data_IF_798174460736
#
_entry.id   IF_798174460736
#
_cell.length_a   1.000
_cell.length_b   1.000
_cell.length_c   1.000
_cell.angle_alpha   90.00
_cell.angle_beta   90.00
_cell.angle_gamma   90.00
#
_symmetry.space_group_name_H-M   'P 1'
#
loop_
_entity.id
_entity.type
_entity.pdbx_description
1 polymer ?
#
# COMPACT_ATOMS: atom_id res chain seq x y z
N UNK A 1 50.30 1.47 -42.13
CA UNK A 1 50.12 2.31 -40.87
C UNK A 1 48.23 2.62 -40.80
N UNK A 2 47.57 2.50 -41.65
CA UNK A 2 46.17 3.00 -41.65
C UNK A 2 45.50 2.53 -41.28
N UNK A 3 45.53 1.06 -40.67
CA UNK A 3 44.60 0.22 -40.59
C UNK A 3 44.38 -0.03 -39.03
N UNK A 4 45.34 0.14 -37.80
CA UNK A 4 45.19 0.70 -36.48
C UNK A 4 44.12 1.93 -35.98
N UNK A 5 44.52 2.43 -36.66
CA UNK A 5 43.79 3.95 -36.38
C UNK A 5 42.14 3.31 -35.99
N UNK A 6 41.46 2.82 -37.25
CA UNK A 6 40.03 2.53 -37.14
C UNK A 6 39.86 1.46 -36.20
N UNK A 7 40.85 0.43 -35.59
CA UNK A 7 40.26 -0.57 -34.29
C UNK A 7 40.48 0.24 -33.24
N UNK A 8 41.22 0.98 -32.68
CA UNK A 8 41.53 1.73 -31.88
C UNK A 8 40.28 2.77 -31.40
N UNK A 9 39.41 3.63 -32.44
CA UNK A 9 38.52 4.28 -32.25
C UNK A 9 37.15 3.21 -31.85
N UNK A 10 37.20 1.62 -32.41
CA UNK A 10 36.07 0.61 -32.38
C UNK A 10 36.30 0.07 -30.59
N UNK A 11 37.05 -0.02 -30.28
CA UNK A 11 37.36 -0.38 -28.69
C UNK A 11 37.22 0.98 -27.73
N UNK A 12 37.79 1.86 -28.01
CA UNK A 12 37.22 3.13 -27.07
C UNK A 12 35.79 3.75 -27.53
N UNK A 13 35.09 3.55 -28.37
CA UNK A 13 33.22 3.54 -28.53
C UNK A 13 32.70 2.28 -27.79
N UNK A 14 33.18 1.18 -27.83
CA UNK A 14 32.86 0.04 -26.80
C UNK A 14 33.10 0.42 -25.68
N UNK A 15 33.94 0.73 -24.78
CA UNK A 15 34.41 1.15 -23.33
C UNK A 15 33.48 2.56 -22.98
N UNK A 16 33.26 3.32 -24.08
CA UNK A 16 32.13 4.27 -23.80
C UNK A 16 31.12 4.01 -23.79
N UNK A 17 29.97 3.46 -24.42
CA UNK A 17 28.76 2.40 -24.02
C UNK A 17 28.81 1.62 -23.15
N UNK A 18 29.71 0.96 -22.49
CA UNK A 18 29.78 0.37 -21.18
C UNK A 18 30.07 1.27 -19.87
N UNK A 19 30.56 1.90 -20.15
CA UNK A 19 31.13 3.17 -18.94
C UNK A 19 29.88 4.68 -19.13
N UNK A 20 28.77 4.45 -19.94
CA UNK A 20 27.48 4.95 -19.96
C UNK A 20 26.86 4.32 -18.66
N UNK A 21 26.44 2.65 -18.73
CA UNK A 21 25.85 1.88 -17.95
C UNK A 21 25.92 1.46 -16.61
N UNK A 22 27.36 1.89 -16.30
CA UNK A 22 27.86 2.34 -14.91
C UNK A 22 27.65 3.56 -14.46
N UNK A 23 27.41 4.33 -15.03
CA UNK A 23 27.34 5.92 -14.31
C UNK A 23 26.05 6.03 -13.64
N UNK A 24 25.04 4.81 -13.86
CA UNK A 24 23.12 5.42 -13.84
C UNK A 24 23.01 5.24 -12.69
N UNK A 25 23.37 4.79 -11.23
CA UNK A 25 22.95 4.49 -10.06
C UNK A 25 24.08 5.60 -9.44
N UNK A 26 23.16 7.18 -9.16
CA UNK A 26 23.48 7.80 -8.46
C UNK A 26 23.56 7.85 -6.67
N UNK A 27 22.54 7.07 -6.24
CA UNK A 27 22.35 6.82 -5.22
C UNK A 27 23.81 6.41 -4.37
N UNK A 28 23.80 7.26 -3.21
CA UNK A 28 25.31 6.76 -2.37
C UNK A 28 24.30 6.37 -1.24
N UNK A 29 25.87 5.68 -0.46
CA UNK A 29 25.25 5.84 0.72
C UNK A 29 25.59 6.61 1.83
N UNK A 30 26.14 8.18 1.12
CA UNK A 30 26.66 9.11 1.46
C UNK A 30 25.28 10.65 1.49
N UNK A 31 24.76 9.83 0.48
CA UNK A 31 23.26 10.43 -0.11
C UNK A 31 22.21 10.11 1.16
N UNK A 32 22.48 9.08 1.40
CA UNK A 32 21.40 8.11 2.63
C UNK A 32 21.66 8.50 3.64
N UNK A 33 22.93 8.88 4.15
CA UNK A 33 23.33 9.28 5.31
C UNK A 33 23.05 11.09 5.60
N UNK A 34 23.31 12.19 4.65
CA UNK A 34 22.87 13.25 4.41
C UNK A 34 21.41 13.16 4.50
N UNK A 35 20.65 12.80 3.97
CA UNK A 35 19.53 12.78 4.21
C UNK A 35 18.54 12.30 5.23
N UNK A 36 19.53 11.28 5.93
CA UNK A 36 19.44 11.35 7.66
C UNK A 36 19.30 12.24 8.51
N UNK A 37 20.77 12.98 7.89
CA UNK A 37 20.88 14.33 8.92
C UNK A 37 20.34 15.51 8.41
N UNK A 38 19.99 15.79 6.70
CA UNK A 38 18.84 16.66 6.40
C UNK A 38 17.21 16.71 7.13
N UNK A 39 16.94 15.53 7.70
CA UNK A 39 15.27 15.00 8.04
C UNK A 39 15.00 14.99 9.45
N UNK A 40 16.42 15.27 9.97
CA UNK A 40 16.14 15.35 11.64
C UNK A 40 15.37 16.50 12.28
N UNK A 41 14.40 16.00 12.88
CA UNK A 41 13.75 17.04 13.29
C UNK A 41 12.53 17.47 12.25
N UNK A 42 12.22 16.84 11.09
CA UNK A 42 11.23 16.81 9.65
C UNK A 42 10.91 15.32 9.53
N UNK A 43 11.77 14.74 9.71
CA UNK A 43 10.78 12.87 9.51
C UNK A 43 10.96 12.75 11.13
N UNK A 44 9.73 11.92 11.62
CA UNK A 44 9.90 11.36 13.18
C UNK A 44 11.21 9.87 12.81
N UNK A 45 12.28 9.54 13.22
CA UNK A 45 12.42 8.22 13.50
C UNK A 45 11.40 7.93 14.33
N UNK A 46 10.41 6.71 13.38
CA UNK A 46 9.18 5.85 13.50
C UNK A 46 9.55 4.58 14.55
N UNK A 47 9.05 4.05 15.36
CA UNK A 47 9.14 3.15 15.97
C UNK A 47 9.34 1.27 15.62
N UNK A 48 10.17 1.28 15.81
CA UNK A 48 10.20 -1.21 15.53
C UNK A 48 9.38 -1.25 16.64
N UNK A 49 8.01 -1.98 15.79
CA UNK A 49 6.85 -2.29 17.59
C UNK A 49 6.91 -4.06 17.05
N UNK A 50 7.78 -4.49 18.35
CA UNK A 50 7.41 -6.12 18.04
C UNK A 50 5.52 -6.82 18.10
N UNK A 51 5.41 -7.46 16.89
CA UNK A 51 4.32 -7.94 16.79
C UNK A 51 3.97 -9.76 16.74
N UNK A 52 4.50 -10.39 17.82
CA UNK A 52 4.13 -12.06 17.85
C UNK A 52 2.92 -12.32 17.76
N UNK A 53 1.74 -11.65 17.71
CA UNK A 53 0.26 -11.78 17.45
C UNK A 53 -0.18 -11.81 16.10
N UNK A 54 0.92 -11.56 15.30
CA UNK A 54 0.47 -11.52 13.49
C UNK A 54 0.92 -13.08 13.15
N UNK A 55 2.11 -13.70 13.46
CA UNK A 55 2.09 -14.92 13.03
C UNK A 55 2.98 -15.80 14.62
N UNK A 56 2.66 -17.32 14.29
CA UNK A 56 3.15 -18.07 15.65
C UNK A 56 5.03 -18.13 15.36
N UNK A 57 5.17 -18.35 14.44
CA UNK A 57 6.63 -19.20 13.95
C UNK A 57 7.94 -18.27 13.66
N UNK A 58 6.80 -16.45 13.86
CA UNK A 58 7.76 -15.95 12.87
C UNK A 58 8.03 -14.67 13.96
N UNK A 59 9.07 -14.38 14.42
CA UNK A 59 9.21 -12.56 14.99
C UNK A 59 9.14 -11.76 14.60
N UNK A 60 8.08 -11.13 14.24
CA UNK A 60 7.63 -10.16 13.22
C UNK A 60 7.87 -8.60 14.13
N UNK A 61 8.38 -7.54 13.63
CA UNK A 61 8.71 -6.43 13.58
C UNK A 61 7.93 -5.68 12.62
N UNK A 62 6.95 -4.65 13.21
CA UNK A 62 6.80 -3.49 12.10
C UNK A 62 7.41 -2.27 12.44
N UNK A 63 7.79 -1.51 11.17
CA UNK A 63 8.18 -0.45 11.17
C UNK A 63 7.04 0.58 11.00
N UNK A 64 6.82 1.65 11.81
CA UNK A 64 5.38 2.24 11.68
C UNK A 64 5.40 3.65 10.89
N UNK A 65 5.67 3.22 9.78
CA UNK A 65 5.88 4.67 8.73
C UNK A 65 4.15 5.43 8.58
N UNK A 66 3.24 4.49 8.46
CA UNK A 66 1.96 5.16 8.83
C UNK A 66 2.15 5.87 9.90
N UNK A 67 2.48 6.28 10.84
CA UNK A 67 2.45 7.03 12.22
C UNK A 67 3.63 8.22 11.69
N UNK A 68 4.04 8.39 10.59
CA UNK A 68 4.80 9.77 10.43
C UNK A 68 3.63 10.52 10.50
N UNK A 69 4.58 11.70 10.29
CA UNK A 69 4.32 13.12 10.04
C UNK A 69 2.70 13.55 9.50
N UNK A 70 2.76 12.79 7.90
CA UNK A 70 1.54 13.00 7.05
C UNK A 70 1.10 12.04 6.93
N UNK A 71 1.57 11.08 8.07
CA UNK A 71 0.50 9.83 7.63
C UNK A 71 1.53 8.59 6.91
N UNK A 72 2.94 8.97 6.36
CA UNK A 72 3.06 8.06 5.39
C UNK A 72 4.86 8.02 5.61
N UNK A 73 5.84 7.02 4.93
CA UNK A 73 7.29 7.59 4.31
C UNK A 73 7.27 8.27 3.45
N UNK A 74 6.52 8.72 2.77
CA UNK A 74 6.43 9.83 1.15
C UNK A 74 7.22 11.23 2.16
N UNK A 75 6.71 11.89 3.10
CA UNK A 75 7.49 13.40 3.32
C UNK A 75 9.21 12.75 3.76
N UNK A 76 10.18 12.00 3.80
CA UNK A 76 11.42 11.34 3.76
C UNK A 76 11.73 11.86 2.39
N UNK A 77 11.52 11.15 1.04
CA UNK A 77 11.75 11.46 -0.12
C UNK A 77 11.60 12.50 -0.46
N UNK A 78 10.24 13.23 -0.43
CA UNK A 78 10.05 14.92 -0.65
C UNK A 78 10.41 16.00 -0.52
N UNK A 79 10.86 15.32 0.99
CA UNK A 79 11.61 17.19 1.73
C UNK A 79 13.19 16.39 1.27
N UNK A 80 13.60 15.43 1.45
CA UNK A 80 15.02 15.32 0.61
C UNK A 80 15.46 16.16 -0.63
N UNK A 81 14.21 15.71 -1.65
CA UNK A 81 14.63 16.15 -2.39
C UNK A 81 14.39 17.82 -3.12
N UNK A 82 13.58 18.31 -2.26
CA UNK A 82 13.32 19.54 -2.53
C UNK A 82 14.18 20.30 -1.42
N UNK A 83 14.63 19.91 -0.73
CA UNK A 83 15.83 20.53 0.14
C UNK A 83 17.40 20.74 -0.43
N UNK A 84 17.41 19.60 -1.69
CA UNK A 84 18.61 19.66 -2.42
C UNK A 84 18.62 21.00 -4.19
N UNK A 85 17.40 21.41 -4.11
CA UNK A 85 16.92 22.40 -5.10
C UNK A 85 17.96 23.34 -5.28
N UNK A 86 18.74 23.90 -5.97
CA UNK A 86 19.18 25.47 -6.08
C UNK A 86 18.04 26.63 -5.81
N UNK A 87 18.40 27.83 -5.49
CA UNK A 87 18.12 28.79 -5.08
C UNK A 87 17.18 29.25 -6.41
N UNK A 88 17.68 28.98 -7.79
CA UNK A 88 16.70 29.33 -9.03
C UNK A 88 15.69 28.23 -9.22
N UNK A 89 15.69 26.98 -8.94
CA UNK A 89 14.74 26.37 -8.75
C UNK A 89 13.63 26.34 -7.73
N UNK A 90 14.16 27.01 -6.61
CA UNK A 90 13.15 27.38 -5.60
C UNK A 90 12.29 28.45 -5.96
N UNK A 91 12.73 28.87 -6.34
CA UNK A 91 12.19 30.68 -7.12
C UNK A 91 11.35 30.47 -8.14
N UNK A 92 11.31 29.37 -8.81
CA UNK A 92 10.43 29.01 -10.11
C UNK A 92 9.40 28.11 -9.52
N UNK A 93 8.93 27.48 -8.13
CA UNK A 93 7.91 26.51 -7.82
C UNK A 93 8.85 25.38 -7.85
N UNK A 94 7.67 24.08 -6.96
CA UNK A 94 7.82 22.86 -7.96
C UNK A 94 6.45 22.05 -8.09
N UNK A 95 6.11 21.31 -8.59
CA UNK A 95 4.81 20.45 -9.10
C UNK A 95 4.96 19.34 -9.01
N UNK A 96 4.01 18.50 -8.57
CA UNK A 96 3.89 16.93 -8.65
C UNK A 96 2.55 16.61 -9.28
N UNK A 97 2.38 15.46 -9.49
CA UNK A 97 0.85 14.42 -9.97
C UNK A 97 1.28 13.35 -8.80
N UNK A 98 0.22 13.94 -8.23
CA UNK A 98 -0.86 12.70 -7.02
C UNK A 98 -1.87 13.03 -6.04
N UNK A 99 -2.49 12.23 -5.84
CA UNK A 99 -3.42 12.11 -5.17
C UNK A 99 -4.05 11.87 -4.08
N UNK A 100 -2.62 11.00 -3.36
CA UNK A 100 -2.21 10.35 -1.88
C UNK A 100 -1.12 11.14 -1.47
N UNK A 101 -0.29 10.01 -0.55
CA UNK A 101 1.03 10.16 0.26
C UNK A 101 1.72 11.34 -0.53
N UNK A 102 1.94 10.90 -2.00
CA UNK A 102 2.80 12.28 -2.42
C UNK A 102 2.64 13.58 -2.37
N UNK A 103 1.69 13.80 -2.59
CA UNK A 103 0.92 15.06 -2.64
C UNK A 103 1.64 15.64 -1.01
N UNK A 104 0.94 15.05 -0.12
CA UNK A 104 1.07 15.73 1.42
C UNK A 104 2.70 15.60 1.76
N UNK A 105 3.68 14.98 1.42
CA UNK A 105 4.71 15.10 1.42
C UNK A 105 5.53 16.03 0.70
N UNK A 106 5.13 16.64 -0.62
CA UNK A 106 5.55 17.52 -1.40
C UNK A 106 4.85 18.53 -0.77
N UNK A 107 3.85 18.90 -0.43
CA UNK A 107 2.95 19.91 0.06
C UNK A 107 3.66 20.55 1.57
N UNK A 108 4.18 19.57 2.34
CA UNK A 108 4.32 19.99 3.77
C UNK A 108 6.04 20.28 3.50
N UNK A 109 7.04 19.89 2.51
CA UNK A 109 8.52 20.21 2.50
C UNK A 109 8.91 21.34 1.41
N UNK A 110 7.15 21.58 0.92
CA UNK A 110 7.25 23.19 0.05
C UNK A 110 7.50 23.89 0.47
N UNK A 111 6.08 24.18 1.75
CA UNK A 111 5.88 25.01 2.61
C UNK A 111 6.98 25.08 4.04
N UNK A 112 7.54 24.04 3.94
CA UNK A 112 8.51 24.11 5.31
C UNK A 112 10.05 24.86 4.69
N UNK A 113 10.15 24.74 3.37
CA UNK A 113 10.88 25.66 2.28
C UNK A 113 10.54 26.76 1.76
N UNK A 114 9.04 27.23 2.31
CA UNK A 114 8.73 28.67 1.85
C UNK A 114 8.73 28.41 0.02
N UNK A 115 8.56 27.92 -0.56
CA UNK A 115 8.44 27.25 -1.89
C UNK A 115 6.96 27.11 -2.10
N UNK A 116 6.61 27.68 -3.32
CA UNK A 116 5.46 27.31 -3.83
C UNK A 116 5.34 26.53 -4.58
N UNK A 117 4.31 25.66 -4.52
CA UNK A 117 3.42 24.02 -4.51
C UNK A 117 2.52 24.36 -5.24
N UNK A 118 2.29 23.19 -6.62
CA UNK A 118 1.21 22.75 -7.26
C UNK A 118 1.12 21.16 -7.19
N UNK A 119 -0.29 20.67 -6.72
CA UNK A 119 -0.27 19.94 -7.00
C UNK A 119 -1.69 19.25 -8.14
N UNK A 120 -1.12 18.75 -9.21
CA UNK A 120 -2.01 18.27 -9.74
C UNK A 120 -2.67 16.69 -9.80
N UNK A 121 -4.10 16.76 -9.81
CA UNK A 121 -4.55 15.83 -9.36
C UNK A 121 -6.20 15.11 -9.90
N UNK A 122 -6.87 13.82 -9.98
CA UNK A 122 -7.90 14.02 -11.12
C UNK A 122 -8.57 14.22 -10.17
N UNK A 123 -10.04 15.08 -10.84
CA UNK A 123 -11.08 15.31 -9.94
C UNK A 123 -12.31 14.24 -9.48
N UNK A 124 -11.91 13.62 -9.62
CA UNK A 124 -12.59 12.32 -8.82
C UNK A 124 -11.61 11.99 -7.43
N UNK A 125 -10.36 12.67 -7.12
CA UNK A 125 -9.74 12.33 -5.59
C UNK A 125 -10.52 12.44 -4.40
N UNK A 126 -10.90 11.91 -3.26
CA UNK A 126 -11.30 11.77 -2.50
C UNK A 126 -10.93 13.34 -2.07
N UNK A 127 -12.61 13.97 -1.26
CA UNK A 127 -12.27 15.36 -1.06
C UNK A 127 -10.99 15.69 0.52
N UNK A 128 -11.31 14.47 1.25
CA UNK A 128 -10.35 14.62 2.30
C UNK A 128 -8.87 14.75 1.83
N UNK A 129 -8.40 14.14 0.73
CA UNK A 129 -6.98 13.78 0.57
C UNK A 129 -6.80 15.68 -0.15
N UNK A 130 -7.38 15.70 -0.66
CA UNK A 130 -7.49 17.42 -1.48
C UNK A 130 -7.52 18.68 -0.50
N UNK A 131 -8.28 18.28 0.38
CA UNK A 131 -8.29 19.00 1.93
C UNK A 131 -7.18 19.19 2.63
N UNK A 132 -6.33 17.66 2.64
CA UNK A 132 -5.53 17.41 3.84
C UNK A 132 -4.45 18.50 2.94
N UNK A 133 -3.81 18.42 1.23
CA UNK A 133 -2.91 18.92 0.47
C UNK A 133 -3.52 19.92 0.58
N UNK A 134 -4.49 21.18 0.98
CA UNK A 134 -4.38 22.35 0.73
C UNK A 134 -3.88 22.93 2.19
N UNK A 135 -4.23 22.36 3.06
CA UNK A 135 -3.96 22.59 4.31
C UNK A 135 -2.21 22.21 4.83
N UNK A 136 -1.81 21.77 4.16
CA UNK A 136 -0.25 21.28 3.95
C UNK A 136 -0.22 22.62 3.21
N UNK A 137 -0.27 23.36 2.75
CA UNK A 137 0.08 25.00 1.99
C UNK A 137 0.39 24.24 0.12
N UNK A 138 0.03 23.49 -0.65
CA UNK A 138 0.06 23.25 -1.79
C UNK A 138 -1.43 23.63 -2.59
N UNK A 139 -1.21 24.74 -3.51
CA UNK A 139 -2.32 24.44 -4.56
C UNK A 139 -2.41 23.35 -5.05
N UNK A 140 -3.78 23.04 -5.09
CA UNK A 140 -4.35 21.99 -5.87
C UNK A 140 -4.83 21.99 -7.69
N UNK A 141 -4.17 21.89 -7.91
CA UNK A 141 -4.79 21.50 -9.55
C UNK A 141 -5.78 20.24 -10.08
N UNK A 142 -6.91 20.51 -9.93
CA UNK A 142 -8.31 19.63 -10.02
C UNK A 142 -8.03 19.21 -11.73
N UNK A 143 -8.12 17.97 -12.60
CA UNK A 143 -7.68 17.72 -13.58
C UNK A 143 -9.18 17.05 -13.81
N UNK A 144 -9.45 16.99 -14.92
CA UNK A 144 -10.80 16.05 -15.01
C UNK A 144 -10.43 14.54 -15.85
N UNK A 145 -10.63 13.52 -15.04
CA UNK A 145 -10.39 12.50 -16.19
C UNK A 145 -9.31 11.62 -14.78
N UNK A 146 -8.55 10.82 -15.80
CA UNK A 146 -7.55 9.94 -14.84
C UNK A 146 -6.42 10.62 -13.92
N UNK A 147 -5.37 9.88 -13.40
CA UNK A 147 -4.25 9.98 -12.91
C UNK A 147 -3.31 10.41 -14.42
N UNK A 148 -3.39 9.62 -15.35
CA UNK A 148 -2.63 9.99 -16.64
C UNK A 148 -2.45 11.46 -16.89
N UNK A 149 -4.04 11.62 -17.08
CA UNK A 149 -4.12 13.17 -17.14
C UNK A 149 -3.98 14.35 -16.30
N UNK A 150 -3.83 13.67 -14.97
CA UNK A 150 -3.40 15.11 -14.11
C UNK A 150 -1.92 15.19 -14.46
N UNK A 151 -0.98 13.81 -14.63
CA UNK A 151 0.36 13.88 -14.84
C UNK A 151 0.86 14.61 -16.04
N UNK A 152 -0.29 14.49 -17.49
CA UNK A 152 0.22 15.18 -18.38
C UNK A 152 0.23 16.96 -17.98
N UNK A 153 -0.89 17.38 -17.63
CA UNK A 153 -1.42 18.24 -17.10
C UNK A 153 0.03 19.06 -16.07
N UNK A 154 0.86 17.62 -15.34
CA UNK A 154 1.20 18.77 -14.69
C UNK A 154 2.29 18.99 -15.31
N UNK A 155 2.83 18.29 -16.35
CA UNK A 155 4.12 18.13 -17.21
C UNK A 155 3.53 19.69 -18.04
N UNK A 156 2.52 19.81 -18.33
CA UNK A 156 2.28 21.43 -19.10
C UNK A 156 2.48 22.53 -18.72
N UNK A 157 2.31 22.07 -17.13
CA UNK A 157 2.57 23.39 -16.29
C UNK A 157 4.07 23.26 -15.67
N UNK A 158 4.71 22.36 -15.68
CA UNK A 158 6.22 22.06 -15.56
C UNK A 158 6.64 23.20 -16.96
N UNK A 159 6.10 22.87 -18.52
CA UNK A 159 6.69 23.51 -19.29
C UNK A 159 6.51 24.75 -19.43
N UNK A 160 5.15 25.08 -18.81
CA UNK A 160 4.83 26.74 -18.97
C UNK A 160 5.52 27.50 -17.80
N UNK A 161 5.99 27.07 -16.68
CA UNK A 161 6.64 27.94 -15.99
C UNK A 161 8.03 27.70 -15.32
N UNK A 162 8.43 26.34 -15.65
CA UNK A 162 9.83 25.75 -15.27
C UNK A 162 10.09 25.35 -13.80
N UNK A 163 9.23 25.32 -13.54
CA UNK A 163 9.02 24.65 -12.14
C UNK A 163 10.03 23.64 -12.13
N UNK A 164 10.00 23.02 -11.10
CA UNK A 164 10.68 21.49 -10.72
C UNK A 164 9.69 20.26 -10.39
N UNK A 165 9.71 19.19 -11.54
CA UNK A 165 8.91 18.18 -10.75
C UNK A 165 9.09 17.29 -10.16
N UNK A 166 8.51 17.39 -9.38
CA UNK A 166 8.80 16.10 -8.11
C UNK A 166 8.62 14.77 -7.82
N UNK A 167 9.59 13.73 -8.83
CA UNK A 167 8.70 12.56 -8.72
C UNK A 167 8.68 11.74 -7.83
N UNK A 168 7.55 10.69 -7.82
CA UNK A 168 6.89 9.99 -7.01
C UNK A 168 8.29 9.30 -5.94
N UNK A 169 8.83 8.27 -7.10
CA UNK A 169 9.44 7.49 -6.74
C UNK A 169 10.63 7.00 -7.64
N UNK A 170 10.90 7.90 -8.67
CA UNK A 170 11.86 7.54 -9.79
C UNK A 170 13.14 8.58 -9.72
N UNK A 171 13.53 9.34 -8.77
CA UNK A 171 14.27 10.12 -8.28
C UNK A 171 15.39 9.75 -6.95
N UNK A 172 16.76 10.19 -7.86
CA UNK A 172 18.05 9.68 -6.92
C UNK A 172 17.66 10.19 -5.61
N UNK A 173 17.02 11.26 -5.18
CA UNK A 173 17.38 12.03 -3.83
C UNK A 173 15.76 11.53 -3.58
N UNK A 174 15.02 11.64 -3.92
CA UNK A 174 13.63 10.82 -3.36
C UNK A 174 14.16 9.38 -3.16
N UNK A 175 14.52 8.47 -3.59
CA UNK A 175 14.96 7.16 -3.15
C UNK A 175 16.28 7.25 -2.28
N UNK A 176 16.96 8.21 -1.98
CA UNK A 176 18.01 8.08 -0.71
C UNK A 176 17.00 9.15 0.48
N UNK A 177 16.56 9.46 0.03
CA UNK A 177 15.41 10.35 1.55
C UNK A 177 14.53 8.46 2.12
N UNK A 178 13.94 7.87 1.21
CA UNK A 178 13.50 7.04 1.45
C UNK A 178 14.51 5.62 2.56
N UNK A 179 15.62 5.94 2.00
CA UNK A 179 16.74 4.70 2.36
C UNK A 179 17.15 4.78 3.66
N UNK A 180 16.76 6.25 4.42
CA UNK A 180 16.86 6.79 5.87
C UNK A 180 15.92 5.59 6.76
N UNK A 181 15.06 4.99 6.10
CA UNK A 181 14.65 4.05 7.15
C UNK A 181 15.06 2.92 6.83
N UNK A 182 15.89 2.19 5.99
CA UNK A 182 16.93 0.93 6.38
C UNK A 182 17.80 1.40 7.31
N UNK A 183 18.48 2.51 7.06
CA UNK A 183 19.43 2.95 8.73
C UNK A 183 19.02 2.92 10.18
N UNK A 184 17.68 3.37 9.90
CA UNK A 184 17.05 3.38 11.10
C UNK A 184 16.32 2.14 11.30
N UNK A 185 15.93 1.14 10.80
CA UNK A 185 15.56 -0.25 10.92
C UNK A 185 16.70 -1.13 11.37
N UNK A 186 17.78 -1.04 10.94
CA UNK A 186 19.66 -1.43 11.25
C UNK A 186 19.73 -1.12 12.54
N UNK A 187 19.72 -0.10 13.21
CA UNK A 187 20.15 0.68 14.30
C UNK A 187 18.93 0.12 15.43
N UNK A 188 17.36 0.19 15.18
CA UNK A 188 16.67 -0.30 16.28
C UNK A 188 16.64 -1.77 16.54
N UNK A 189 16.91 -2.65 15.24
CA UNK A 189 16.93 -4.15 15.09
C UNK A 189 18.45 -4.33 14.38
N UNK A 190 19.77 -4.49 15.19
CA UNK A 190 21.03 -5.08 14.44
C UNK A 190 21.20 -6.06 13.70
N UNK A 191 20.58 -7.24 14.36
CA UNK A 191 19.95 -8.73 14.20
C UNK A 191 18.88 -9.04 13.44
N UNK A 192 18.59 -8.39 13.04
CA UNK A 192 17.74 -8.51 11.82
C UNK A 192 17.52 -9.30 10.38
N UNK A 193 16.84 -10.37 10.70
CA UNK A 193 17.31 -11.39 9.44
C UNK A 193 16.20 -11.28 7.73
N UNK A 194 15.48 -10.82 7.77
CA UNK A 194 15.02 -9.84 7.05
C UNK A 194 14.18 -8.81 6.89
N UNK A 195 13.20 -8.09 5.96
CA UNK A 195 12.85 -6.86 5.74
C UNK A 195 12.12 -6.69 4.41
N UNK A 196 10.64 -6.66 4.42
CA UNK A 196 9.58 -6.80 3.84
C UNK A 196 9.03 -5.62 3.48
N UNK A 197 9.14 -5.40 2.23
CA UNK A 197 8.64 -3.68 1.81
C UNK A 197 7.71 -3.79 0.44
N UNK A 198 6.74 -2.64 0.70
CA UNK A 198 5.66 -2.08 0.13
C UNK A 198 6.16 -1.72 -1.28
N UNK A 199 6.11 -2.26 -2.79
CA UNK A 199 6.70 -1.94 -3.98
C UNK A 199 5.03 -1.53 -4.61
N UNK A 200 5.02 0.27 -5.07
CA UNK A 200 4.80 0.50 -6.42
C UNK A 200 5.77 0.60 -7.40
N UNK A 201 6.36 2.30 -7.64
CA UNK A 201 6.91 2.52 -8.70
C UNK A 201 8.53 1.88 -8.26
N UNK A 202 8.43 1.84 -6.55
CA UNK A 202 9.91 0.98 -6.54
C UNK A 202 10.76 1.83 -5.77
N UNK A 203 10.58 3.17 -5.28
CA UNK A 203 11.58 4.13 -4.64
C UNK A 203 12.08 3.42 -3.43
N UNK A 204 10.57 3.41 -2.70
CA UNK A 204 10.92 3.24 -1.30
C UNK A 204 11.82 2.07 -0.89
N UNK A 205 11.59 0.54 -1.78
CA UNK A 205 12.54 -0.40 -1.97
C UNK A 205 13.79 -0.21 -2.01
N UNK A 206 13.81 0.16 -3.09
CA UNK A 206 15.42 0.89 -3.92
C UNK A 206 16.03 1.49 -2.62
N UNK A 207 15.44 2.51 -1.95
CA UNK A 207 16.27 3.31 -1.03
C UNK A 207 16.76 2.02 0.15
N UNK A 208 15.80 1.25 0.66
CA UNK A 208 15.66 0.59 2.00
C UNK A 208 16.65 -0.76 1.32
N UNK A 209 16.29 -1.35 0.24
CA UNK A 209 17.52 -2.57 0.29
C UNK A 209 18.76 -1.68 -0.19
N UNK A 210 19.23 -0.57 -0.64
CA UNK A 210 20.20 -0.12 -1.17
C UNK A 210 21.20 0.48 -0.16
N UNK A 211 20.35 0.76 1.20
CA UNK A 211 20.65 1.32 2.94
C UNK A 211 21.06 -0.10 3.29
N UNK A 212 20.48 -1.34 3.38
CA UNK A 212 20.53 -2.70 4.05
C UNK A 212 21.96 -3.14 3.72
N UNK A 213 21.72 -3.35 2.08
CA UNK A 213 22.57 -4.39 1.70
C UNK A 213 24.08 -3.93 1.68
N UNK A 214 24.17 -2.19 1.33
CA UNK A 214 25.57 -1.66 1.80
C UNK A 214 26.20 -2.00 2.90
N UNK A 215 25.17 -1.94 4.14
CA UNK A 215 25.39 -2.07 5.58
C UNK A 215 25.71 -3.42 6.31
N UNK A 216 24.81 -4.36 5.42
CA UNK A 216 24.88 -5.75 6.23
C UNK A 216 24.19 -6.85 5.05
N UNK A 217 24.95 -7.16 4.35
CA UNK A 217 24.24 -7.72 2.64
C UNK A 217 23.65 -8.76 3.00
N UNK A 218 24.01 -9.55 3.98
CA UNK A 218 23.57 -10.79 4.88
C UNK A 218 21.55 -10.64 5.16
N UNK A 219 21.12 -9.78 5.57
CA UNK A 219 20.06 -9.20 5.31
C UNK A 219 19.35 -9.38 4.19
N UNK A 220 18.20 -10.23 4.48
CA UNK A 220 16.84 -10.53 3.07
C UNK A 220 16.24 -9.48 2.90
N UNK A 221 15.89 -8.94 1.87
CA UNK A 221 14.87 -7.40 1.52
C UNK A 221 13.93 -8.67 0.59
N UNK A 222 12.82 -8.31 0.95
CA UNK A 222 11.61 -8.61 0.07
C UNK A 222 10.28 -7.59 -0.55
N UNK A 223 10.33 -8.15 -1.54
CA UNK A 223 9.21 -6.38 -1.81
C UNK A 223 7.84 -7.52 -2.11
N UNK A 224 7.50 -6.41 -1.81
CA UNK A 224 5.41 -7.23 -1.83
C UNK A 224 4.63 -6.34 -2.77
N UNK A 225 3.72 -6.65 -3.51
CA UNK A 225 2.85 -5.98 -4.62
C UNK A 225 1.66 -6.42 -4.61
N UNK A 226 0.61 -5.82 -4.41
CA UNK A 226 -0.87 -6.58 -4.87
C UNK A 226 -1.35 -7.04 -6.27
N UNK A 227 -1.46 -8.31 -6.13
CA UNK A 227 -1.88 -9.14 -7.40
C UNK A 227 -2.57 -8.24 -8.11
N UNK A 228 -3.41 -7.34 -8.03
CA UNK A 228 -4.27 -6.40 -8.81
C UNK A 228 -3.08 -5.08 -9.59
N UNK A 229 -1.86 -5.09 -8.98
CA UNK A 229 -0.78 -4.35 -9.89
C UNK A 229 0.55 -4.79 -9.74
N UNK A 230 0.84 -6.22 -10.50
CA UNK A 230 2.17 -6.59 -10.15
C UNK A 230 3.53 -6.24 -11.12
N UNK A 231 3.21 -4.92 -11.29
CA UNK A 231 4.22 -4.07 -12.32
C UNK A 231 5.76 -4.56 -12.14
N UNK A 232 6.34 -4.52 -11.34
CA UNK A 232 7.92 -4.63 -10.49
C UNK A 232 7.86 -5.96 -10.78
N UNK A 233 6.77 -6.49 -9.82
CA UNK A 233 6.87 -8.42 -9.96
C UNK A 233 6.81 -9.18 -11.72
N UNK A 234 6.04 -8.64 -12.37
CA UNK A 234 6.16 -8.99 -13.91
C UNK A 234 7.75 -8.53 -14.42
N UNK A 235 7.98 -7.18 -14.09
CA UNK A 235 9.39 -7.26 -14.69
C UNK A 235 10.83 -7.54 -14.10
N UNK A 236 10.53 -8.26 -12.73
CA UNK A 236 11.46 -9.29 -12.45
C UNK A 236 11.27 -10.26 -12.53
N UNK A 237 10.48 -10.92 -12.92
CA UNK A 237 10.18 -12.51 -13.68
C UNK A 237 10.70 -12.69 -15.00
N UNK A 238 10.88 -11.56 -15.90
CA UNK A 238 10.98 -11.10 -17.62
C UNK A 238 12.31 -10.39 -17.86
N UNK A 239 13.16 -9.88 -16.17
CA UNK A 239 14.17 -9.20 -16.47
C UNK A 239 14.28 -7.68 -17.59
N UNK A 240 13.14 -7.72 -17.29
CA UNK A 240 12.59 -6.17 -18.26
C UNK A 240 11.57 -5.34 -17.89
N UNK A 241 11.90 -3.87 -17.60
CA UNK A 241 10.55 -2.93 -17.92
C UNK A 241 9.08 -3.22 -18.42
N UNK A 242 8.27 -3.90 -17.62
CA UNK A 242 6.94 -3.86 -18.24
C UNK A 242 5.41 -2.79 -17.47
N UNK A 243 4.53 -2.73 -18.64
CA UNK A 243 4.01 -1.57 -18.56
C UNK A 243 2.54 -2.57 -17.90
N UNK A 244 1.98 -2.70 -17.41
CA UNK A 244 0.30 -3.57 -16.83
C UNK A 244 -0.63 -2.58 -17.99
N UNK A 245 -1.43 -3.21 -18.72
CA UNK A 245 -2.57 -2.43 -19.18
C UNK A 245 -3.48 -2.04 -18.52
N UNK A 246 -3.92 -2.38 -17.42
CA UNK A 246 -4.79 -1.90 -16.76
C UNK A 246 -4.60 -2.02 -14.92
N UNK A 247 -4.73 -1.50 -13.88
CA UNK A 247 -4.58 -2.11 -12.20
C UNK A 247 -5.57 -1.75 -11.67
N UNK A 248 -6.14 -3.26 -10.71
CA UNK A 248 -7.51 -3.19 -10.36
C UNK A 248 -6.95 -3.35 -9.09
N UNK A 249 -6.72 -2.19 -7.97
CA UNK A 249 -6.28 -2.84 -5.99
C UNK A 249 -7.15 -1.80 -5.26
N UNK A 250 -7.55 -2.32 -4.41
CA UNK A 250 -7.50 -1.14 -3.04
C UNK A 250 -6.58 -0.38 -2.68
N UNK A 251 -5.72 -0.84 -2.76
CA UNK A 251 -3.80 -0.55 -2.14
C UNK A 251 -3.38 0.21 -3.25
N UNK A 252 -4.14 1.90 -3.03
CA UNK A 252 -3.96 2.64 -4.42
C UNK A 252 -2.32 3.94 -4.27
N UNK A 253 -2.02 3.61 -2.92
CA UNK A 253 -0.66 4.09 -2.58
C UNK A 253 0.64 3.37 -3.45
N UNK A 254 0.20 2.04 -3.82
CA UNK A 254 0.97 0.97 -4.32
C UNK A 254 0.50 0.83 -6.17
N UNK A 255 -0.71 1.41 -6.74
CA UNK A 255 -1.25 0.57 -8.10
C UNK A 255 -0.80 1.40 -9.16
N UNK A 256 0.68 0.78 -9.53
CA UNK A 256 1.40 1.61 -10.19
C UNK A 256 1.65 0.82 -11.24
N UNK A 257 1.25 1.47 -12.80
CA UNK A 257 1.43 0.80 -14.16
C UNK A 257 2.73 0.16 -14.54
N UNK A 258 3.51 1.24 -14.22
CA UNK A 258 5.07 1.11 -15.25
C UNK A 258 5.79 1.38 -13.89
N UNK A 259 6.78 0.42 -13.36
CA UNK A 259 7.94 0.78 -12.63
C UNK A 259 9.05 1.97 -13.23
N UNK A 260 9.52 2.74 -12.18
CA UNK A 260 11.14 3.94 -12.72
C UNK A 260 11.90 2.71 -13.25
N UNK A 261 12.62 3.31 -14.34
CA UNK A 261 13.56 2.91 -14.95
C UNK A 261 14.88 2.69 -13.45
N UNK A 262 15.43 4.06 -12.99
CA UNK A 262 16.31 3.54 -12.24
C UNK A 262 15.94 2.50 -10.88
N UNK A 263 14.83 2.63 -10.23
CA UNK A 263 13.97 1.82 -9.26
C UNK A 263 14.13 0.27 -10.06
N UNK A 264 13.64 0.07 -11.19
CA UNK A 264 13.86 -1.41 -11.54
C UNK A 264 14.95 -1.69 -11.83
N UNK A 265 16.35 -1.20 -11.90
CA UNK A 265 17.43 -1.86 -11.81
C UNK A 265 18.19 -1.94 -10.89
N UNK A 266 17.51 -0.80 -9.77
CA UNK A 266 17.94 -1.45 -8.04
C UNK A 266 17.36 -2.61 -7.29
N UNK A 267 16.10 -2.97 -7.95
CA UNK A 267 15.02 -4.15 -7.53
C UNK A 267 16.10 -5.21 -8.08
N UNK A 268 16.39 -5.69 -9.34
CA UNK A 268 16.70 -6.60 -9.53
C UNK A 268 18.39 -6.63 -8.97
N UNK A 269 18.91 -5.42 -8.65
CA UNK A 269 20.03 -5.47 -7.86
C UNK A 269 20.29 -6.18 -6.43
N UNK A 270 19.28 -5.51 -5.68
CA UNK A 270 19.26 -5.49 -3.99
C UNK A 270 18.40 -6.12 -3.44
N UNK A 271 17.29 -6.45 -4.58
CA UNK A 271 16.23 -7.01 -3.70
C UNK A 271 16.54 -8.77 -4.08
N UNK A 272 15.80 -9.58 -2.87
CA UNK A 272 16.45 -10.94 -2.72
C UNK A 272 14.67 -11.75 -3.30
N UNK A 273 13.77 -11.04 -3.62
CA UNK A 273 12.72 -11.40 -4.51
C UNK A 273 11.54 -10.84 -3.93
N UNK A 274 10.46 -10.94 -4.91
CA UNK A 274 9.44 -9.93 -5.34
C UNK A 274 8.03 -10.59 -5.11
N UNK A 275 7.27 -10.62 -4.36
CA UNK A 275 5.83 -11.74 -4.29
C UNK A 275 4.77 -10.39 -3.98
N UNK A 276 3.36 -11.18 -4.14
CA UNK A 276 2.57 -10.85 -4.34
C UNK A 276 1.33 -11.31 -3.53
N UNK A 277 0.34 -10.08 -3.12
CA UNK A 277 -0.78 -10.51 -1.87
C UNK A 277 -2.02 -10.31 -2.95
N UNK A 278 -3.00 -10.97 -2.40
CA UNK A 278 -4.40 -10.62 -2.90
C UNK A 278 -4.89 -9.61 -2.15
N UNK A 279 -6.09 -8.91 -2.37
CA UNK A 279 -7.46 -7.95 -1.68
C UNK A 279 -7.74 -8.72 -0.31
N UNK A 280 -7.86 -9.83 -0.43
CA UNK A 280 -8.80 -10.38 0.77
C UNK A 280 -7.63 -10.73 1.64
N UNK A 281 -6.07 -10.91 1.54
CA UNK A 281 -4.90 -11.39 2.34
C UNK A 281 -4.42 -9.38 2.65
N UNK A 282 -4.60 -8.60 2.00
CA UNK A 282 -4.74 -7.34 2.05
C UNK A 282 -6.03 -6.78 3.61
N UNK A 283 -6.53 -6.92 3.22
CA UNK A 283 -7.70 -6.50 4.07
C UNK A 283 -7.80 -7.52 5.17
N UNK A 284 -7.31 -8.26 5.03
CA UNK A 284 -6.98 -9.44 6.78
C UNK A 284 -5.59 -8.67 7.75
N UNK A 285 -4.58 -8.35 6.92
CA UNK A 285 -3.26 -7.87 7.49
C UNK A 285 -4.05 -6.46 7.87
N UNK A 286 -4.61 -5.53 7.29
CA UNK A 286 -5.30 -3.83 7.93
C UNK A 286 -6.11 -4.84 9.34
N UNK A 287 -7.24 -5.98 9.21
CA UNK A 287 -7.85 -6.11 10.24
C UNK A 287 -6.97 -6.84 11.60
N UNK A 288 -5.99 -7.20 11.18
CA UNK A 288 -5.07 -7.96 11.88
C UNK A 288 -4.43 -6.27 12.64
N UNK A 289 -4.15 -5.64 12.07
CA UNK A 289 -3.68 -4.20 12.39
C UNK A 289 -4.12 -3.80 13.64
N UNK A 290 -5.32 -3.33 13.20
CA UNK A 290 -6.16 -2.81 13.93
C UNK A 290 -6.64 -3.75 14.92
N UNK A 291 -6.90 -4.93 15.57
CA UNK A 291 -7.31 -5.86 16.36
C UNK A 291 -6.08 -6.27 17.07
N UNK A 292 -4.83 -6.29 17.11
CA UNK A 292 -3.83 -6.63 17.39
C UNK A 292 -2.84 -5.96 17.67
N UNK A 293 -2.83 -4.95 16.78
CA UNK A 293 -1.11 -3.93 17.25
C UNK A 293 -2.34 -2.63 17.27
N UNK A 294 -3.42 -2.54 17.11
CA UNK A 294 -4.37 -0.85 17.47
C UNK A 294 -3.34 0.08 16.28
N UNK A 295 -3.17 -0.63 15.43
CA UNK A 295 -2.34 0.64 14.50
C UNK A 295 -3.43 0.37 13.19
N UNK A 296 -3.74 1.64 12.46
CA UNK A 296 -4.63 1.99 11.27
C UNK A 296 -3.22 2.07 9.88
N UNK A 297 -3.62 1.00 8.89
CA UNK A 297 -2.42 1.18 7.66
C UNK A 297 -3.70 1.16 6.56
N UNK A 298 -3.32 1.77 5.53
CA UNK A 298 -3.88 1.78 3.80
C UNK A 298 -3.45 0.47 3.59
N UNK A 299 -4.43 0.17 2.66
CA UNK A 299 -3.99 -0.68 1.73
C UNK A 299 -2.32 -1.22 1.21
N UNK A 300 -1.67 -0.36 0.94
CA UNK A 300 -0.82 -0.05 0.70
C UNK A 300 0.54 -0.28 1.92
N UNK A 301 0.22 0.00 2.72
CA UNK A 301 0.95 -0.07 4.20
C UNK A 301 1.06 -1.17 4.70
N UNK A 302 -0.19 -2.34 4.32
CA UNK A 302 -0.75 -3.42 4.79
C UNK A 302 0.35 -4.45 3.91
N UNK A 303 0.41 -4.52 3.28
CA UNK A 303 0.64 -5.89 1.83
C UNK A 303 2.26 -6.58 2.72
N UNK A 304 3.20 -5.77 2.97
CA UNK A 304 4.37 -6.10 3.84
C UNK A 304 3.76 -7.10 5.15
N UNK A 305 2.90 -7.10 6.04
CA UNK A 305 1.81 -7.78 7.37
C UNK A 305 1.18 -9.20 6.42
N UNK A 306 0.44 -8.68 4.93
CA UNK A 306 -0.27 -9.77 4.45
C UNK A 306 0.58 -10.41 3.89
N UNK A 307 2.14 -10.78 3.37
CA UNK A 307 3.22 -11.53 2.92
C UNK A 307 3.45 -11.96 3.83
N UNK A 308 3.81 -11.80 5.17
CA UNK A 308 4.03 -12.62 6.47
C UNK A 308 3.29 -13.38 6.96
N UNK A 309 1.67 -12.70 7.21
CA UNK A 309 0.89 -13.83 7.91
C UNK A 309 0.30 -14.98 7.00
N UNK A 310 0.39 -14.38 5.48
CA UNK A 310 0.16 -16.20 4.26
C UNK A 310 1.18 -16.55 4.03
N UNK A 311 2.14 -16.63 4.78
CA UNK A 311 3.36 -18.04 4.25
C UNK A 311 4.01 -17.41 2.70
N UNK A 312 4.26 -16.34 2.13
CA UNK A 312 4.44 -15.67 1.06
C UNK A 312 5.92 -15.59 0.85
N UNK A 313 6.64 -16.01 2.17
CA UNK A 313 8.50 -15.82 1.55
C UNK A 313 8.74 -16.72 3.00
N UNK A 314 9.91 -17.33 2.95
CA UNK A 314 10.81 -18.27 3.79
C UNK A 314 11.42 -17.73 4.76
N UNK A 315 10.44 -17.23 5.53
CA UNK A 315 11.09 -16.52 7.06
C UNK A 315 10.44 -17.07 8.43
N UNK A 316 10.06 -17.99 8.40
CA UNK A 316 10.06 -18.95 9.82
C UNK A 316 11.00 -19.07 10.50
N UNK A 317 10.66 -18.82 11.96
CA UNK A 317 12.42 -18.43 12.74
C UNK A 317 13.02 -17.35 13.07
N UNK A 318 12.91 -17.00 11.96
CA UNK A 318 13.45 -15.36 11.69
C UNK A 318 12.79 -14.10 12.41
N UNK A 319 13.56 -13.03 12.62
CA UNK A 319 13.25 -11.77 13.03
C UNK A 319 13.28 -11.10 12.02
N UNK A 320 12.01 -10.58 11.68
CA UNK A 320 11.84 -10.06 10.03
C UNK A 320 10.70 -8.55 10.62
N UNK A 321 11.44 -7.36 9.66
CA UNK A 321 10.97 -6.30 9.94
C UNK A 321 9.73 -6.54 8.48
N UNK A 322 8.36 -5.92 8.92
CA UNK A 322 7.13 -5.74 8.03
C UNK A 322 7.40 -4.21 7.91
N UNK A 323 7.25 -3.03 6.75
CA UNK A 323 7.60 -2.20 6.97
C UNK A 323 6.18 -1.83 6.59
N UNK A 324 5.28 -0.70 7.64
CA UNK A 324 4.16 -0.34 7.22
C UNK A 324 4.19 0.90 6.95
N UNK A 325 3.74 1.18 5.57
CA UNK A 325 4.31 2.58 4.80
C UNK A 325 3.34 3.50 4.80
N UNK A 326 2.16 3.31 5.02
CA UNK A 326 0.99 4.60 5.11
C UNK A 326 -0.37 4.24 5.78
N UNK A 327 -0.67 5.01 6.36
CA UNK A 327 -1.81 4.91 7.22
C UNK A 327 -3.09 5.53 6.67
N UNK A 328 -2.47 6.65 5.75
CA UNK A 328 -4.28 7.30 4.95
C UNK A 328 -5.06 6.41 4.31
N UNK A 329 -6.07 5.63 4.53
CA UNK A 329 -7.03 5.23 4.46
C UNK A 329 -8.19 5.77 4.09
N UNK A 330 -9.00 5.72 3.21
CA UNK A 330 -10.17 6.73 3.24
C UNK A 330 -11.06 5.65 4.01
N UNK A 331 -11.83 6.39 5.15
CA UNK A 331 -13.14 6.08 6.05
C UNK A 331 -13.76 4.95 5.34
N UNK A 332 -14.47 5.26 4.06
CA UNK A 332 -15.08 4.06 3.44
C UNK A 332 -14.60 2.81 3.09
N UNK A 333 -13.18 2.84 2.80
CA UNK A 333 -12.49 1.81 2.46
C UNK A 333 -12.30 0.80 3.45
N UNK A 334 -11.98 1.61 4.65
CA UNK A 334 -11.94 0.79 6.15
C UNK A 334 -13.06 -0.05 6.37
N UNK A 335 -13.93 0.88 6.57
CA UNK A 335 -15.77 0.19 6.65
C UNK A 335 -15.87 -0.97 5.61
N UNK A 336 -15.44 -1.24 4.69
CA UNK A 336 -15.80 -2.08 3.77
C UNK A 336 -14.62 -3.43 4.39
N UNK A 337 -13.13 -2.55 4.25
CA UNK A 337 -12.53 -3.96 5.34
C UNK A 337 -12.83 -4.49 6.06
N UNK A 338 -13.48 -3.69 7.11
CA UNK A 338 -13.83 -4.01 8.52
C UNK A 338 -14.82 -4.92 8.02
N UNK A 339 -15.78 -4.80 7.34
CA UNK A 339 -17.65 -5.82 7.14
C UNK A 339 -17.00 -6.83 6.82
N UNK A 340 -16.26 -6.80 5.62
CA UNK A 340 -15.70 -7.87 4.62
C UNK A 340 -14.96 -9.02 5.66
N UNK A 341 -13.99 -8.13 6.69
CA UNK A 341 -13.15 -9.21 7.32
C UNK A 341 -14.05 -9.95 8.34
N UNK A 342 -15.26 -9.14 9.23
CA UNK A 342 -16.28 -9.68 10.27
C UNK A 342 -17.03 -11.24 9.30
N UNK A 343 -17.68 -10.60 7.74
CA UNK A 343 -18.15 -11.64 7.05
C UNK A 343 -16.79 -13.09 7.38
N UNK A 344 -15.83 -12.66 6.66
CA UNK A 344 -14.51 -13.74 6.42
C UNK A 344 -14.37 -14.80 8.04
N UNK A 345 -14.15 -14.07 8.85
CA UNK A 345 -13.86 -14.74 9.98
C UNK A 345 -15.29 -15.14 10.83
N UNK A 346 -16.33 -15.24 10.36
CA UNK A 346 -17.69 -15.81 10.84
C UNK A 346 -18.10 -14.93 11.85
N UNK A 347 -18.04 -13.69 12.06
CA UNK A 347 -18.29 -12.68 13.17
C UNK A 347 -19.48 -12.20 12.97
N UNK A 348 -20.14 -12.00 11.30
CA UNK A 348 -21.02 -11.64 10.51
C UNK A 348 -21.58 -12.73 10.15
N UNK A 349 -22.99 -12.95 9.18
CA UNK A 349 -23.02 -13.53 8.56
C UNK A 349 -24.74 -13.40 7.96
N UNK A 350 -25.38 -13.43 6.69
CA UNK A 350 -26.46 -13.13 6.38
C UNK A 350 -27.16 -14.82 6.16
N UNK A 351 -28.24 -15.27 6.92
CA UNK A 351 -29.28 -15.94 6.66
C UNK A 351 -30.55 -15.59 6.03
N UNK A 352 -30.97 -16.13 4.58
CA UNK A 352 -32.10 -16.39 3.74
C UNK A 352 -32.87 -17.41 4.45
N UNK A 353 -33.97 -17.56 4.76
CA UNK A 353 -34.61 -18.48 5.40
C UNK A 353 -36.14 -18.33 4.34
N UNK A 354 -36.25 -19.35 3.99
CA UNK A 354 -38.12 -19.66 3.71
C UNK A 354 -38.97 -20.05 4.63
N UNK A 355 -39.99 -18.93 4.88
CA UNK A 355 -40.91 -19.11 5.77
C UNK A 355 -42.71 -18.96 5.24
N UNK A 356 -43.27 -19.47 5.25
CA UNK A 356 -44.57 -18.87 5.29
C UNK A 356 -45.21 -18.24 5.59
N UNK A 357 -45.82 -17.06 4.83
CA UNK A 357 -46.53 -15.64 5.66
C UNK A 357 -47.26 -15.55 6.27
N UNK A 358 -47.03 -15.80 7.77
CA UNK A 358 -47.63 -16.27 8.95
C UNK A 358 -47.31 -15.85 10.10
N UNK A 359 -48.32 -14.99 11.03
CA UNK A 359 -47.65 -14.61 12.18
C UNK A 359 -47.15 -15.28 13.15
N UNK A 360 -46.24 -15.21 13.93
CA UNK A 360 -45.34 -15.51 14.74
C UNK A 360 -43.93 -16.39 13.87
N UNK A 361 -43.97 -16.48 12.98
CA UNK A 361 -42.61 -16.91 12.69
C UNK A 361 -41.29 -16.48 12.36
N UNK A 362 -41.47 -15.05 12.66
CA UNK A 362 -40.30 -14.37 12.46
C UNK A 362 -40.00 -13.92 14.05
N UNK A 363 -40.98 -14.52 15.13
CA UNK A 363 -40.58 -14.60 16.60
C UNK A 363 -39.79 -16.00 16.64
N UNK A 364 -40.75 -16.62 15.80
CA UNK A 364 -39.75 -18.31 16.09
C UNK A 364 -38.36 -17.94 16.10
N UNK A 365 -38.33 -17.71 14.79
CA UNK A 365 -36.57 -17.71 14.30
C UNK A 365 -35.51 -16.64 15.22
N UNK A 366 -36.36 -15.71 15.24
CA UNK A 366 -35.61 -14.97 16.50
C UNK A 366 -35.54 -15.29 18.10
N UNK A 367 -36.15 -16.13 18.34
CA UNK A 367 -36.21 -16.83 19.56
C UNK A 367 -34.89 -18.37 19.56
N UNK A 368 -34.81 -19.18 18.51
CA UNK A 368 -33.91 -19.81 18.16
C UNK A 368 -32.69 -19.47 18.00
N UNK A 369 -32.38 -18.15 16.90
CA UNK A 369 -31.09 -17.30 17.28
C UNK A 369 -30.82 -17.14 18.39
N UNK A 370 -31.54 -16.42 19.06
CA UNK A 370 -31.53 -15.88 20.84
C UNK A 370 -30.91 -16.96 21.48
N UNK A 371 -31.53 -18.11 21.70
CA UNK A 371 -30.96 -19.01 22.32
C UNK A 371 -29.82 -19.91 22.20
N UNK A 372 -29.40 -20.38 20.65
CA UNK A 372 -27.35 -20.02 20.65
C UNK A 372 -27.05 -18.84 20.27
N UNK A 373 -27.18 -17.41 21.20
CA UNK A 373 -26.42 -16.76 21.38
C UNK A 373 -25.96 -15.38 20.07
N UNK A 374 -26.86 -15.76 19.27
CA UNK A 374 -26.57 -14.66 17.78
C UNK A 374 -27.65 -13.41 18.24
N UNK A 375 -26.94 -12.45 17.75
CA UNK A 375 -27.60 -11.27 17.52
C UNK A 375 -27.86 -10.82 16.79
N UNK A 376 -29.42 -10.54 16.53
CA UNK A 376 -30.33 -10.27 15.31
C UNK A 376 -29.59 -8.28 14.86
N UNK A 377 -29.27 -8.07 14.17
CA UNK A 377 -28.60 -6.64 13.35
C UNK A 377 -29.47 -6.13 12.20
N UNK A 378 -29.69 -7.16 11.80
CA UNK A 378 -30.77 -6.64 10.32
C UNK A 378 -32.00 -7.64 9.85
N UNK A 379 -33.63 -7.31 10.11
CA UNK A 379 -34.15 -8.15 9.42
C UNK A 379 -34.66 -7.63 8.34
N UNK A 380 -35.20 -8.56 6.92
CA UNK A 380 -35.62 -7.76 5.76
C UNK A 380 -36.85 -8.69 5.85
N UNK A 381 -38.16 -8.92 5.23
CA UNK A 381 -38.83 -9.40 4.70
C UNK A 381 -39.27 -9.19 3.52
N UNK A 382 -39.20 -10.28 2.80
CA UNK A 382 -39.25 -9.78 1.20
C UNK A 382 -40.26 -11.13 0.55
N UNK A 383 -41.40 -10.58 0.21
CA UNK A 383 -42.54 -10.98 -0.74
C UNK A 383 -42.69 -10.83 -1.89
N UNK A 384 -41.86 -10.23 -2.38
CA UNK A 384 -41.43 -9.91 -3.98
C UNK A 384 -40.97 -10.74 -4.48
N UNK A 385 -40.41 -12.17 -4.68
CA UNK A 385 -39.94 -12.79 -5.24
C UNK A 385 -41.04 -13.94 -6.36
N UNK A 386 -40.77 -13.90 -7.53
CA UNK A 386 -41.94 -14.59 -8.02
C UNK A 386 -41.73 -16.03 -8.28
N UNK A 387 -40.48 -16.30 -7.69
CA UNK A 387 -40.14 -17.84 -7.83
C UNK A 387 -40.88 -18.66 -6.45
N UNK A 388 -41.82 -18.03 -5.53
CA UNK A 388 -42.15 -18.35 -4.30
C UNK A 388 -43.87 -18.48 -4.80
N UNK A 389 -44.44 -19.50 -3.60
CA UNK A 389 -45.52 -19.21 -3.62
C UNK A 389 -46.41 -18.33 -2.79
N UNK A 390 -47.89 -17.94 -3.18
CA UNK A 390 -48.72 -16.39 -2.86
C UNK A 390 -48.54 -16.63 -1.59
N UNK A 391 -48.46 -17.54 -0.57
CA UNK A 391 -48.26 -18.07 0.98
C UNK A 391 -47.09 -18.02 1.53
N UNK A 392 -45.65 -17.72 0.98
CA UNK A 392 -44.63 -17.80 1.35
C UNK A 392 -43.62 -16.31 1.36
N UNK A 393 -42.53 -16.46 1.79
CA UNK A 393 -41.87 -14.99 1.96
C UNK A 393 -40.46 -15.49 1.98
N UNK A 394 -39.30 -14.95 2.15
CA UNK A 394 -38.34 -14.71 2.48
C UNK A 394 -37.94 -13.91 3.58
N UNK A 395 -37.41 -14.24 4.53
CA UNK A 395 -36.48 -13.77 6.00
C UNK A 395 -35.29 -13.63 5.70
N UNK A 396 -34.80 -12.35 5.10
CA UNK A 396 -33.13 -11.86 5.20
C UNK A 396 -32.99 -11.66 6.31
N UNK A 397 -32.01 -12.30 7.40
CA UNK A 397 -31.63 -12.11 8.69
C UNK A 397 -30.14 -11.79 8.66
N UNK A 398 -29.61 -10.36 8.83
CA UNK A 398 -28.16 -10.53 9.40
C UNK A 398 -27.72 -10.95 10.80
N UNK A 399 -26.61 -11.16 11.12
CA UNK A 399 -26.10 -11.81 12.23
C UNK A 399 -24.87 -11.24 12.90
N UNK A 400 -24.94 -10.72 13.92
CA UNK A 400 -23.66 -10.82 14.83
C UNK A 400 -23.18 -12.11 15.66
N UNK A 401 -22.11 -12.97 15.30
CA UNK A 401 -22.23 -14.41 15.72
C UNK A 401 -20.56 -13.99 16.29
N UNK A 402 -20.21 -15.14 17.19
CA UNK A 402 -18.65 -15.48 17.40
C UNK A 402 -17.40 -15.49 16.70
N UNK A 403 -17.71 -17.13 15.87
CA UNK A 403 -17.34 -17.82 14.74
C UNK A 403 -18.30 -18.37 14.17
N UNK A 404 -17.55 -18.92 12.79
CA UNK A 404 -18.51 -20.10 12.37
C UNK A 404 -18.93 -21.25 12.99
N UNK A 405 -18.76 -21.59 13.91
CA UNK A 405 -19.20 -22.72 14.75
C UNK A 405 -20.45 -22.05 15.13
N UNK A 406 -20.51 -21.09 15.48
CA UNK A 406 -21.59 -20.51 16.04
C UNK A 406 -23.04 -20.35 14.97
N UNK A 407 -22.54 -19.80 13.83
CA UNK A 407 -22.95 -20.25 12.14
C UNK A 407 -23.40 -21.28 12.21
N UNK A 408 -22.61 -22.53 12.16
CA UNK A 408 -23.36 -23.80 11.86
C UNK A 408 -24.07 -24.24 13.29
N UNK A 409 -23.88 -23.83 14.13
CA UNK A 409 -24.97 -24.48 15.68
C UNK A 409 -26.12 -23.52 15.76
N UNK A 410 -26.73 -22.35 14.86
CA UNK A 410 -27.74 -21.71 14.58
C UNK A 410 -28.41 -21.96 13.06
N UNK A 411 -27.71 -22.42 12.24
CA UNK A 411 -28.56 -23.21 10.79
C UNK A 411 -29.16 -24.54 11.55
N UNK A 412 -28.06 -25.52 12.09
CA UNK A 412 -28.67 -26.42 12.59
C UNK A 412 -30.15 -26.59 13.63
N UNK A 413 -29.87 -25.00 14.28
CA UNK A 413 -31.23 -25.39 14.93
C UNK A 413 -32.31 -24.95 14.40
N UNK A 414 -31.84 -23.91 13.51
CA UNK A 414 -33.26 -23.72 12.47
C UNK A 414 -33.37 -24.87 11.64
N UNK A 415 -32.83 -25.82 11.12
CA UNK A 415 -33.19 -26.72 10.05
C UNK A 415 -33.87 -27.60 11.08
N UNK A 416 -33.52 -27.78 12.40
CA UNK A 416 -34.14 -29.02 13.28
C UNK A 416 -35.59 -28.65 13.62
N UNK A 417 -35.67 -27.30 14.01
CA UNK A 417 -37.20 -26.79 14.15
C UNK A 417 -38.07 -26.48 12.86
N UNK A 418 -37.83 -27.29 11.36
CA UNK A 418 -38.55 -27.17 10.57
C UNK A 418 -38.18 -26.16 9.62
N UNK A 419 -36.87 -25.30 10.25
CA UNK A 419 -37.26 -24.10 8.71
C UNK A 419 -36.44 -24.24 7.72
N UNK A 420 -36.34 -23.64 6.47
CA UNK A 420 -36.16 -24.02 5.39
C UNK A 420 -34.82 -22.94 5.15
N UNK A 421 -33.59 -23.22 5.31
CA UNK A 421 -32.65 -22.39 4.68
C UNK A 421 -31.89 -22.12 3.49
N UNK A 422 -31.89 -20.99 2.74
CA UNK A 422 -31.74 -20.99 1.32
C UNK A 422 -30.31 -20.13 1.59
N UNK A 423 -29.78 -20.67 0.04
CA UNK A 423 -28.54 -20.05 -0.41
C UNK A 423 -28.79 -18.77 -0.97
N UNK A 424 -28.09 -17.49 -0.41
CA UNK A 424 -28.05 -16.55 -1.26
C UNK A 424 -27.90 -16.85 -2.85
N UNK A 425 -28.81 -16.25 -3.80
CA UNK A 425 -28.81 -16.20 -5.02
C UNK A 425 -28.00 -15.47 -5.00
N UNK A 426 -26.53 -15.13 -6.07
CA UNK A 426 -25.59 -14.28 -6.25
C UNK A 426 -26.25 -13.45 -7.29
#
# INVERSE_FOLDING_TARGET
MAIDILHFFFIIKRDFHFRKDILLIMVTLDKIYHAAFVLKGVARKTDLIEAPTLSPDTHIYLKTENLQITGSFKVRGAYYKISQLTEEEKARGIIACSAGNHAQGVALAATRHGIHSVVCMPDGAPISKVESTKRLGAEVCLVKGTYDDAHDRAVELQQETGATFIHPYDDDEVIAGQGTIGLEILDQLADVDAVIVPIGGGGLISGVSFAIKSLNPNVKVYGVQAAGAPSMFNSTQHHHLETLSSVSTFADGIAVKTPGDITFNMVEKYVDAVVTVSEDEIAAAILALIEKQKLISEGAGAVAVAAAMFHKLPIEGKKVVCLVSGGNIDVNILSRVITRGLVMSGRNTNLMIALEDKPGQLQQVSEIIAACGGNVVSVHHDRGDTNMSISSCFLKIGLETRDHLQIMEIKQALTNAGFHLVSERV
#
